data_IF_921767011812
#
_entry.id   IF_921767011812
#
_cell.length_a   1.000
_cell.length_b   1.000
_cell.length_c   1.000
_cell.angle_alpha   90.00
_cell.angle_beta   90.00
_cell.angle_gamma   90.00
#
_symmetry.space_group_name_H-M   'P 1'
#
loop_
_entity.id
_entity.type
_entity.pdbx_description
1 polymer ?
#
# COMPACT_ATOMS: atom_id res chain seq x y z
N UNK A 1 -15.60 -7.23 12.56
CA UNK A 1 -14.38 -8.33 12.81
C UNK A 1 -14.57 -8.61 14.04
N UNK A 2 -14.11 -10.09 14.19
CA UNK A 2 -14.65 -10.25 15.39
C UNK A 2 -12.63 -11.31 16.27
N UNK A 3 -12.21 -9.93 16.83
CA UNK A 3 -11.31 -10.42 16.84
C UNK A 3 -10.35 -11.03 17.95
N UNK A 4 -9.99 -12.33 17.57
CA UNK A 4 -9.27 -13.42 18.38
C UNK A 4 -7.72 -12.65 19.19
N UNK A 5 -8.14 -12.62 20.45
CA UNK A 5 -7.33 -12.32 21.38
C UNK A 5 -6.45 -12.67 21.94
N UNK A 6 -6.20 -14.51 21.82
CA UNK A 6 -5.47 -15.74 21.61
C UNK A 6 -4.34 -15.89 20.85
N UNK A 7 -4.55 -15.23 19.45
CA UNK A 7 -3.52 -15.06 18.42
C UNK A 7 -2.36 -14.59 19.28
N UNK A 8 -0.76 -15.72 18.42
CA UNK A 8 0.38 -15.14 18.80
C UNK A 8 0.94 -15.30 17.72
N UNK A 9 2.60 -14.59 16.82
CA UNK A 9 2.80 -14.78 16.14
C UNK A 9 3.18 -16.16 15.49
N UNK A 10 3.52 -16.74 16.14
CA UNK A 10 4.14 -18.67 16.96
C UNK A 10 3.16 -19.18 16.14
N UNK A 11 1.35 -18.53 16.35
CA UNK A 11 0.41 -19.66 15.98
C UNK A 11 0.49 -19.64 14.32
N UNK A 12 1.12 -19.02 13.78
CA UNK A 12 1.32 -18.63 11.92
C UNK A 12 2.55 -18.86 11.39
N UNK A 13 3.87 -19.29 12.05
CA UNK A 13 4.52 -20.15 11.90
C UNK A 13 4.30 -21.09 10.46
N UNK A 14 3.48 -22.40 10.88
CA UNK A 14 3.47 -23.13 9.73
C UNK A 14 2.54 -22.65 8.54
N UNK A 15 1.55 -21.80 8.52
CA UNK A 15 0.84 -21.00 7.59
C UNK A 15 2.10 -19.97 6.80
N UNK A 16 2.99 -19.31 7.53
CA UNK A 16 3.91 -18.60 6.97
C UNK A 16 5.29 -20.07 6.06
N UNK A 17 5.60 -20.43 6.78
CA UNK A 17 6.56 -21.26 5.96
C UNK A 17 5.91 -21.73 4.60
N UNK A 18 4.73 -22.26 4.63
CA UNK A 18 3.69 -22.59 3.14
C UNK A 18 3.53 -21.69 2.68
N UNK A 19 3.00 -20.63 3.19
CA UNK A 19 3.14 -18.92 1.96
C UNK A 19 4.38 -18.96 1.47
N UNK A 20 5.60 -18.87 1.84
CA UNK A 20 7.04 -18.65 1.32
C UNK A 20 7.16 -19.92 0.40
N UNK A 21 6.75 -21.02 0.52
CA UNK A 21 7.10 -21.91 -0.70
C UNK A 21 6.35 -22.01 -1.50
N UNK A 22 4.89 -21.65 -1.54
CA UNK A 22 3.96 -21.11 -2.54
C UNK A 22 4.49 -19.92 -3.27
N UNK A 23 4.85 -19.08 -2.48
CA UNK A 23 5.31 -17.15 -2.99
C UNK A 23 6.46 -17.41 -4.36
N UNK A 24 7.50 -19.05 -3.89
CA UNK A 24 8.92 -19.25 -4.70
C UNK A 24 8.14 -19.54 -5.88
N UNK A 25 7.15 -20.33 -6.07
CA UNK A 25 7.11 -20.99 -7.32
C UNK A 25 5.70 -19.88 -7.72
N UNK A 26 5.15 -19.15 -7.31
CA UNK A 26 4.45 -18.08 -8.25
C UNK A 26 5.47 -17.34 -8.77
N UNK A 27 6.60 -16.71 -7.97
CA UNK A 27 7.63 -15.76 -8.83
C UNK A 27 8.39 -16.38 -9.88
N UNK A 28 8.33 -17.88 -10.12
CA UNK A 28 8.76 -18.49 -10.57
C UNK A 28 8.61 -18.33 -12.30
N UNK A 29 7.11 -18.89 -11.64
CA UNK A 29 5.72 -19.13 -12.70
C UNK A 29 5.77 -18.18 -13.68
N UNK A 30 5.62 -16.75 -13.27
CA UNK A 30 5.69 -15.77 -14.17
C UNK A 30 6.64 -15.04 -14.48
N UNK A 31 7.81 -15.59 -14.25
CA UNK A 31 9.27 -15.03 -15.05
C UNK A 31 9.49 -16.12 -15.94
N UNK A 32 9.13 -17.13 -15.88
CA UNK A 32 9.96 -18.38 -16.90
C UNK A 32 8.39 -18.09 -18.10
N UNK A 33 7.19 -17.83 -17.73
CA UNK A 33 5.84 -17.98 -18.82
C UNK A 33 5.11 -16.39 -19.01
N UNK A 34 5.26 -14.97 -18.42
CA UNK A 34 4.55 -14.02 -18.87
C UNK A 34 5.59 -13.28 -19.76
N UNK A 35 4.98 -12.41 -20.85
CA UNK A 35 5.25 -12.26 -21.88
C UNK A 35 5.88 -10.27 -21.02
N UNK A 36 6.84 -9.82 -20.97
CA UNK A 36 7.12 -8.43 -20.91
C UNK A 36 6.94 -7.58 -21.95
N UNK A 37 7.02 -8.03 -22.89
CA UNK A 37 6.71 -7.24 -24.35
C UNK A 37 4.88 -6.58 -24.03
N UNK A 38 3.84 -7.48 -23.82
CA UNK A 38 2.46 -7.36 -23.51
C UNK A 38 2.22 -6.10 -22.15
N UNK A 39 3.11 -5.61 -21.20
CA UNK A 39 3.08 -4.63 -20.13
C UNK A 39 3.08 -4.92 -18.86
N UNK A 40 3.40 -4.10 -18.43
CA UNK A 40 2.99 -4.61 -16.95
C UNK A 40 1.71 -5.30 -16.34
N UNK A 41 2.40 -6.49 -15.90
CA UNK A 41 1.27 -7.18 -15.27
C UNK A 41 0.46 -6.61 -13.96
N UNK A 42 -0.71 -6.78 -14.17
CA UNK A 42 -1.79 -5.44 -13.01
C UNK A 42 -2.50 -7.21 -12.14
N UNK A 43 -3.07 -7.51 -12.71
CA UNK A 43 -4.24 -8.78 -12.38
C UNK A 43 -4.51 -10.18 -13.20
N UNK A 44 -4.81 -11.07 -12.08
CA UNK A 44 -4.98 -12.45 -13.14
C UNK A 44 -6.44 -12.56 -13.50
N UNK A 45 -6.48 -13.10 -14.80
CA UNK A 45 -7.56 -13.49 -15.42
C UNK A 45 -7.46 -14.96 -15.37
N UNK A 46 -8.31 -15.95 -15.28
CA UNK A 46 -7.94 -17.69 -15.09
C UNK A 46 -6.83 -18.00 -14.51
N UNK A 47 -5.89 -17.59 -13.73
CA UNK A 47 -5.08 -17.64 -13.09
C UNK A 47 -3.73 -17.03 -13.48
N UNK A 48 -3.84 -16.68 -14.80
CA UNK A 48 -2.94 -15.83 -15.14
C UNK A 48 -2.61 -14.27 -15.28
N UNK A 49 -1.06 -14.15 -15.03
CA UNK A 49 -1.47 -12.76 -14.97
C UNK A 49 -2.10 -11.77 -16.38
N UNK A 50 -2.31 -10.86 -16.51
CA UNK A 50 -2.38 -9.92 -17.91
C UNK A 50 -2.37 -8.70 -17.33
N UNK A 51 -2.39 -7.92 -18.51
CA UNK A 51 -1.74 -6.43 -18.29
C UNK A 51 -3.39 -5.87 -18.49
N UNK A 52 -3.42 -4.00 -17.90
CA UNK A 52 -4.38 -2.99 -18.10
C UNK A 52 -3.14 -2.22 -17.90
N UNK A 53 -3.02 -1.66 -19.55
CA UNK A 53 -2.46 -0.38 -19.58
C UNK A 53 -2.94 0.57 -19.33
N UNK A 54 -2.65 1.47 -18.39
CA UNK A 54 -3.63 2.40 -17.64
C UNK A 54 -2.35 3.69 -16.78
N UNK A 55 -1.52 3.02 -16.25
CA UNK A 55 -0.44 3.80 -15.42
C UNK A 55 0.82 2.93 -14.81
N UNK A 56 1.05 1.85 -15.34
CA UNK A 56 2.41 1.10 -15.27
C UNK A 56 2.75 0.91 -13.82
N UNK A 57 1.52 0.89 -12.58
CA UNK A 57 2.22 1.07 -11.65
C UNK A 57 2.77 0.31 -10.52
N UNK A 58 2.41 -1.26 -11.19
CA UNK A 58 2.80 -2.44 -10.79
C UNK A 58 3.74 -2.97 -10.67
N UNK A 59 4.67 -2.61 -11.81
CA UNK A 59 5.92 -3.22 -12.37
C UNK A 59 6.86 -3.44 -11.13
N UNK A 60 6.76 -2.42 -10.14
CA UNK A 60 8.01 -2.31 -9.07
C UNK A 60 7.56 -3.47 -7.92
N UNK A 61 6.13 -3.53 -7.64
CA UNK A 61 5.99 -5.34 -7.25
C UNK A 61 6.53 -6.04 -7.34
N UNK A 62 6.03 -6.56 -8.98
CA UNK A 62 6.73 -7.91 -9.76
C UNK A 62 8.00 -8.34 -9.32
N UNK A 63 9.33 -6.91 -9.54
CA UNK A 63 10.22 -7.63 -9.47
C UNK A 63 10.60 -7.27 -7.52
N UNK A 64 10.03 -6.69 -6.93
CA UNK A 64 10.23 -6.20 -5.65
C UNK A 64 9.96 -7.55 -4.70
N UNK A 65 8.61 -8.24 -5.02
CA UNK A 65 8.19 -9.71 -4.79
C UNK A 65 9.26 -10.42 -4.61
N UNK A 66 10.22 -10.64 -5.93
CA UNK A 66 11.61 -11.77 -5.45
C UNK A 66 12.26 -11.12 -4.46
N UNK A 67 12.44 -9.50 -4.14
CA UNK A 67 13.51 -9.27 -3.30
C UNK A 67 13.20 -9.57 -1.74
N UNK A 68 11.66 -9.70 -1.72
CA UNK A 68 11.05 -9.63 -0.11
C UNK A 68 11.16 -11.51 0.16
N UNK A 69 10.94 -11.96 -1.43
CA UNK A 69 11.04 -13.87 -0.93
C UNK A 69 12.40 -13.79 -0.64
N UNK A 70 13.72 -13.39 -1.04
CA UNK A 70 15.27 -13.63 -0.72
C UNK A 70 15.06 -13.17 0.70
N UNK A 71 14.61 -12.21 0.92
CA UNK A 71 15.03 -11.67 2.82
C UNK A 71 13.94 -12.65 3.82
N UNK A 72 13.01 -13.07 3.18
CA UNK A 72 12.43 -14.17 3.97
C UNK A 72 13.24 -15.37 4.20
N UNK A 73 13.70 -16.22 2.94
CA UNK A 73 14.38 -17.30 2.87
C UNK A 73 15.54 -17.60 2.37
N UNK A 74 16.31 -16.52 2.42
CA UNK A 74 17.90 -16.61 1.68
C UNK A 74 17.96 -17.00 0.40
N UNK A 75 17.06 -17.51 -0.62
CA UNK A 75 17.57 -18.05 -1.49
C UNK A 75 17.87 -17.41 -3.16
N UNK A 76 19.21 -17.36 -3.13
CA UNK A 76 19.73 -16.17 -3.87
C UNK A 76 19.46 -16.17 -5.36
N UNK A 77 18.42 -17.13 -5.93
CA UNK A 77 18.12 -16.72 -7.12
C UNK A 77 16.85 -15.80 -7.25
N UNK A 78 16.23 -15.26 -6.44
CA UNK A 78 15.45 -14.37 -5.89
C UNK A 78 15.45 -13.15 -6.06
N UNK A 79 17.12 -12.83 -4.98
CA UNK A 79 17.93 -11.72 -5.23
C UNK A 79 18.09 -11.20 -6.55
N UNK A 80 18.59 -12.53 -7.40
CA UNK A 80 19.46 -12.72 -8.93
C UNK A 80 17.88 -12.15 -9.77
N UNK A 81 16.96 -12.71 -9.50
CA UNK A 81 15.53 -12.19 -10.50
C UNK A 81 15.51 -10.87 -10.37
N UNK A 82 15.49 -10.14 -8.72
CA UNK A 82 14.54 -9.07 -8.24
C UNK A 82 15.60 -7.56 -8.69
N UNK A 83 17.31 -7.89 -8.68
CA UNK A 83 18.17 -7.28 -8.94
C UNK A 83 18.01 -7.22 -10.32
N UNK A 84 18.32 -8.10 -11.14
CA UNK A 84 18.63 -8.11 -12.30
C UNK A 84 17.53 -7.17 -13.44
N UNK A 85 16.05 -7.49 -13.02
CA UNK A 85 15.13 -6.80 -13.70
C UNK A 85 14.64 -5.35 -13.10
N UNK A 86 15.35 -5.18 -11.72
CA UNK A 86 15.34 -3.79 -11.44
C UNK A 86 16.06 -2.42 -12.30
N UNK A 87 17.57 -3.15 -12.67
CA UNK A 87 18.04 -2.55 -13.24
C UNK A 87 18.04 -2.38 -14.93
N UNK A 88 17.53 -3.77 -15.02
CA UNK A 88 17.27 -3.76 -16.63
C UNK A 88 15.74 -2.86 -17.54
N UNK A 89 14.91 -3.39 -16.57
CA UNK A 89 13.50 -2.48 -16.44
C UNK A 89 12.67 -1.70 -15.86
N UNK A 90 13.30 -0.92 -14.71
CA UNK A 90 13.01 0.18 -13.74
C UNK A 90 12.94 1.80 -13.88
N UNK A 91 14.25 1.52 -14.83
CA UNK A 91 14.78 3.17 -15.53
C UNK A 91 13.38 3.54 -15.68
N UNK A 92 12.26 3.42 -16.87
CA UNK A 92 11.42 4.50 -17.31
C UNK A 92 10.70 4.97 -16.06
N UNK A 93 10.32 3.86 -14.40
CA UNK A 93 9.98 4.53 -13.91
C UNK A 93 10.57 5.59 -13.04
N UNK A 94 11.67 5.98 -13.04
CA UNK A 94 12.14 6.91 -12.19
C UNK A 94 11.66 8.07 -12.90
N UNK A 95 11.38 8.48 -14.41
CA UNK A 95 11.33 9.80 -14.71
C UNK A 95 9.48 9.67 -14.98
N UNK A 96 8.79 8.58 -15.10
CA UNK A 96 7.72 8.71 -15.32
C UNK A 96 6.86 10.00 -14.31
N UNK A 97 6.72 10.92 -15.64
CA UNK A 97 5.93 12.22 -14.88
C UNK A 97 4.67 12.51 -14.69
N UNK A 98 4.05 11.39 -15.94
CA UNK A 98 2.48 11.43 -15.78
C UNK A 98 1.88 10.75 -14.01
N UNK A 99 2.33 10.21 -13.27
CA UNK A 99 2.08 9.11 -12.36
C UNK A 99 2.24 9.79 -10.91
N UNK A 100 1.95 9.29 -10.10
CA UNK A 100 2.14 9.35 -8.76
C UNK A 100 2.93 8.17 -7.42
N UNK A 101 2.64 7.39 -8.74
CA UNK A 101 3.39 5.84 -7.87
C UNK A 101 4.53 5.43 -7.89
N UNK A 102 5.44 6.54 -7.75
CA UNK A 102 6.60 6.40 -7.65
C UNK A 102 6.82 5.79 -6.24
N UNK A 103 6.83 5.92 -4.96
CA UNK A 103 7.35 5.69 -3.98
C UNK A 103 6.45 4.01 -4.05
N UNK A 104 5.49 2.91 -5.14
CA UNK A 104 4.97 2.07 -5.44
C UNK A 104 5.99 1.06 -5.73
N UNK A 105 6.25 1.96 -7.37
CA UNK A 105 7.32 1.38 -8.08
C UNK A 105 8.97 1.73 -7.67
N UNK A 106 10.17 2.54 -6.60
CA UNK A 106 10.69 2.27 -6.29
C UNK A 106 11.16 2.27 -5.33
N UNK A 107 10.26 2.43 -4.43
CA UNK A 107 11.07 1.91 -3.11
C UNK A 107 10.73 0.41 -3.06
N UNK A 108 9.74 0.10 -4.02
CA UNK A 108 9.46 -2.13 -3.46
C UNK A 108 10.95 -2.47 -4.17
N UNK A 109 11.18 -1.26 -5.13
CA UNK A 109 12.56 -2.05 -6.35
C UNK A 109 13.98 -1.62 -5.68
N UNK A 110 14.32 -0.61 -5.51
CA UNK A 110 15.57 -0.03 -5.58
C UNK A 110 15.49 0.68 -4.03
N UNK A 111 14.46 1.06 -3.48
CA UNK A 111 14.37 0.71 -1.76
C UNK A 111 15.15 -0.47 -0.87
N UNK A 112 14.31 -1.67 -1.43
CA UNK A 112 14.41 -3.06 -0.83
C UNK A 112 16.02 -3.61 -1.25
N UNK A 113 16.45 -3.05 -2.33
CA UNK A 113 18.12 -3.24 -2.81
C UNK A 113 18.81 -2.83 -1.76
N UNK A 114 18.72 -0.98 -1.74
CA UNK A 114 19.41 -0.82 -0.79
C UNK A 114 19.15 -1.19 0.73
N UNK A 115 17.80 -1.63 0.96
CA UNK A 115 17.57 -1.67 2.58
C UNK A 115 18.07 -3.37 2.77
N UNK A 116 18.55 -3.98 2.28
CA UNK A 116 18.92 -5.45 1.91
C UNK A 116 20.62 -5.34 1.90
N UNK A 117 21.03 -4.31 1.60
CA UNK A 117 22.35 -4.19 1.86
C UNK A 117 22.95 -3.24 3.13
N UNK A 118 21.76 -2.11 3.48
CA UNK A 118 22.24 -1.82 4.92
C UNK A 118 21.84 -2.77 6.14
N UNK A 119 21.08 -3.70 5.50
CA UNK A 119 20.32 -4.95 6.86
C UNK A 119 21.91 -5.60 7.03
N UNK A 120 22.96 -5.83 6.17
CA UNK A 120 24.14 -6.60 6.04
C UNK A 120 23.33 -8.34 5.02
N UNK A 121 22.04 -8.19 4.42
CA UNK A 121 21.50 -9.27 3.91
C UNK A 121 22.19 -9.33 2.65
N UNK A 122 22.74 -8.58 1.61
CA UNK A 122 23.66 -8.83 0.82
C UNK A 122 24.78 -8.19 1.35
N UNK A 123 25.80 -8.46 -0.04
CA UNK A 123 27.29 -7.78 0.21
C UNK A 123 27.37 -6.43 0.05
N UNK A 124 27.89 -5.54 0.61
CA UNK A 124 28.46 -4.34 0.10
C UNK A 124 28.91 -3.89 -0.70
N UNK A 125 28.37 -3.27 -1.72
CA UNK A 125 28.87 -2.54 -2.82
C UNK A 125 28.51 -1.52 -3.24
N UNK A 126 29.67 -0.79 -3.29
CA UNK A 126 29.81 1.06 -3.05
C UNK A 126 28.95 1.83 -4.51
N UNK A 127 29.15 0.96 -5.37
CA UNK A 127 28.82 1.49 -7.03
C UNK A 127 27.16 1.08 -6.94
N UNK A 128 26.78 -0.29 -6.42
CA UNK A 128 25.14 -0.10 -6.49
C UNK A 128 24.51 0.19 -5.51
N UNK A 129 25.10 1.11 -4.61
CA UNK A 129 24.27 1.69 -3.28
C UNK A 129 24.29 2.78 -3.67
N UNK A 130 25.30 3.79 -4.40
CA UNK A 130 25.31 4.94 -5.40
C UNK A 130 24.25 5.10 -6.32
N UNK A 131 24.00 3.64 -7.15
CA UNK A 131 23.22 3.94 -8.25
C UNK A 131 21.43 3.68 -7.13
N UNK A 132 21.35 3.37 -6.28
CA UNK A 132 20.13 3.18 -5.77
C UNK A 132 19.70 4.02 -5.12
N UNK A 133 20.62 4.86 -4.51
CA UNK A 133 20.07 5.59 -4.46
C UNK A 133 20.11 7.26 -4.98
N UNK A 134 20.88 6.90 -6.43
CA UNK A 134 20.56 8.08 -7.54
C UNK A 134 19.21 7.97 -7.99
N UNK A 135 18.42 6.50 -8.14
CA UNK A 135 17.22 5.89 -8.51
C UNK A 135 16.44 6.97 -7.00
N UNK A 136 16.51 6.55 -5.91
CA UNK A 136 15.25 7.53 -5.15
C UNK A 136 15.39 8.94 -5.14
N UNK A 137 16.02 9.40 -5.47
CA UNK A 137 16.38 10.74 -5.26
C UNK A 137 15.98 10.94 -6.37
N UNK A 138 16.69 10.73 -7.70
CA UNK A 138 15.70 11.35 -8.87
C UNK A 138 14.20 11.14 -8.43
N UNK A 139 13.70 9.75 -8.43
CA UNK A 139 12.51 9.82 -8.33
C UNK A 139 11.39 10.41 -7.36
N UNK A 140 12.25 10.44 -6.34
CA UNK A 140 11.79 11.60 -4.97
C UNK A 140 11.37 12.87 -5.93
N UNK A 141 12.54 13.30 -6.40
CA UNK A 141 11.93 14.89 -6.86
C UNK A 141 10.80 14.42 -8.16
N UNK A 142 11.01 13.89 -9.12
CA UNK A 142 10.08 13.58 -10.12
C UNK A 142 8.46 13.20 -9.67
N UNK A 143 8.55 12.69 -8.67
CA UNK A 143 6.68 12.65 -8.06
C UNK A 143 6.67 14.18 -6.94
N UNK A 144 7.64 14.78 -6.60
CA UNK A 144 7.29 15.68 -5.58
C UNK A 144 6.95 16.90 -7.04
N UNK A 145 7.06 17.18 -8.50
CA UNK A 145 6.83 17.96 -9.47
C UNK A 145 5.51 18.36 -9.82
N UNK A 146 4.80 17.01 -9.27
CA UNK A 146 2.93 16.77 -8.90
C UNK A 146 2.83 17.78 -8.57
N UNK A 147 2.77 19.10 -7.81
CA UNK A 147 2.27 19.93 -6.91
C UNK A 147 1.36 20.71 -7.28
N UNK A 148 0.34 20.83 -6.66
CA UNK A 148 -1.27 21.66 -6.42
C UNK A 148 -0.75 22.32 -5.55
N UNK A 149 -1.14 23.50 -5.34
CA UNK A 149 -1.47 24.47 -4.11
C UNK A 149 -2.45 24.58 -3.98
N UNK A 150 -3.15 24.76 -2.78
CA UNK A 150 -4.54 25.18 -2.46
C UNK A 150 -4.28 26.37 -1.29
N UNK A 151 -5.45 26.67 -1.28
CA UNK A 151 -5.96 27.78 -0.13
C UNK A 151 -5.28 27.61 0.92
N UNK A 152 -5.29 26.39 1.96
CA UNK A 152 -4.85 26.37 2.91
C UNK A 152 -3.21 25.10 2.91
N UNK A 153 -2.35 25.22 1.89
CA UNK A 153 -1.73 23.86 1.89
C UNK A 153 -1.44 23.75 0.16
N UNK A 154 -1.28 22.52 0.17
CA UNK A 154 -1.28 21.73 -0.97
C UNK A 154 -0.56 20.20 -0.79
N UNK A 155 -0.76 19.64 -2.41
CA UNK A 155 -0.74 17.91 -2.02
C UNK A 155 0.44 17.23 -3.45
N UNK A 156 0.58 16.58 -3.28
CA UNK A 156 1.00 15.77 -4.96
C UNK A 156 -0.26 15.64 -5.60
N UNK A 157 -0.30 15.42 -6.95
CA UNK A 157 -1.34 15.34 -7.22
C UNK A 157 -1.57 14.00 -8.22
N UNK A 158 -2.98 13.40 -8.28
CA UNK A 158 -2.48 12.11 -8.79
C UNK A 158 -2.71 12.14 -10.01
N UNK A 159 -2.68 10.85 -11.03
CA UNK A 159 -2.90 10.90 -12.38
C UNK A 159 -4.00 11.45 -12.82
N UNK A 160 -5.26 11.24 -12.27
CA UNK A 160 -5.97 12.44 -12.93
C UNK A 160 -6.13 13.78 -13.22
N UNK A 161 -4.86 14.35 -12.69
CA UNK A 161 -4.29 15.87 -12.75
C UNK A 161 -4.49 16.58 -11.41
N UNK A 162 -4.23 18.13 -11.96
CA UNK A 162 -3.91 18.65 -10.74
C UNK A 162 -5.13 19.29 -9.99
N UNK A 163 -6.18 18.43 -10.24
CA UNK A 163 -7.34 19.15 -9.11
C UNK A 163 -7.88 18.26 -8.17
N UNK A 164 -7.30 16.62 -8.19
CA UNK A 164 -7.27 15.45 -8.09
C UNK A 164 -6.04 15.02 -6.66
N UNK A 165 -6.87 14.96 -5.73
CA UNK A 165 -6.36 14.06 -4.55
C UNK A 165 -6.71 12.84 -4.33
N UNK A 166 -6.02 11.64 -4.25
CA UNK A 166 -6.10 10.25 -4.09
C UNK A 166 -5.32 9.89 -3.01
N UNK A 167 -5.74 9.11 -2.04
CA UNK A 167 -5.47 8.37 -0.29
C UNK A 167 -4.54 7.60 -0.64
N UNK A 168 -3.79 6.83 -1.65
CA UNK A 168 -3.19 6.07 -1.61
C UNK A 168 -1.19 6.78 -1.97
N UNK A 169 -1.37 8.14 -2.21
CA UNK A 169 -0.68 8.75 -2.35
C UNK A 169 0.01 9.10 -0.84
N UNK A 170 -0.75 8.88 0.35
CA UNK A 170 0.24 8.97 1.57
C UNK A 170 1.22 7.75 1.25
N UNK A 171 1.07 6.94 0.65
CA UNK A 171 2.09 5.86 0.51
C UNK A 171 3.26 5.77 -0.21
N UNK A 172 2.55 6.43 -1.50
CA UNK A 172 3.54 7.15 -2.21
C UNK A 172 4.70 7.70 -1.80
N UNK A 173 4.17 9.03 -1.25
CA UNK A 173 4.70 10.10 -0.41
C UNK A 173 6.55 9.38 0.14
N UNK A 174 6.51 7.95 0.61
CA UNK A 174 7.66 7.62 1.34
C UNK A 174 8.96 8.05 0.50
N UNK A 175 8.74 8.12 -0.88
CA UNK A 175 9.80 8.49 -1.82
C UNK A 175 10.48 10.15 -1.69
N UNK A 176 9.53 10.29 -1.45
CA UNK A 176 10.01 12.00 -1.56
C UNK A 176 10.65 12.00 0.33
N UNK A 177 10.23 11.40 0.97
CA UNK A 177 11.00 10.85 2.34
C UNK A 177 12.60 10.71 2.13
N UNK A 178 12.46 8.98 1.85
CA UNK A 178 13.66 8.75 1.57
C UNK A 178 14.32 9.49 0.90
N UNK A 179 14.28 10.12 -0.50
CA UNK A 179 14.90 11.41 -1.10
C UNK A 179 15.86 12.29 -0.05
N UNK A 180 14.69 12.84 0.11
CA UNK A 180 15.12 13.83 1.75
C UNK A 180 16.01 13.53 2.44
N UNK A 181 16.50 12.36 3.16
CA UNK A 181 16.89 11.54 4.31
C UNK A 181 18.15 11.75 3.48
N UNK A 182 18.69 11.36 2.01
CA UNK A 182 19.79 10.94 1.51
C UNK A 182 19.97 12.84 0.94
N UNK A 183 19.54 13.92 1.49
CA UNK A 183 20.45 15.22 1.21
C UNK A 183 19.54 15.72 0.20
N UNK A 184 18.66 14.97 -0.52
CA UNK A 184 18.51 15.72 -2.35
C UNK A 184 16.88 16.76 -1.72
N UNK A 185 16.50 17.34 -3.10
CA UNK A 185 16.56 18.52 -3.20
C UNK A 185 15.20 18.77 -4.53
N UNK A 186 14.30 19.25 -4.62
CA UNK A 186 13.82 19.32 -6.24
C UNK A 186 14.32 20.36 -6.58
N UNK A 187 14.71 20.71 -8.06
CA UNK A 187 15.50 21.97 -8.20
C UNK A 187 14.37 22.66 -9.41
N UNK A 188 13.67 23.83 -8.86
CA UNK A 188 12.21 24.57 -9.34
C UNK A 188 13.37 25.58 -10.68
N UNK A 189 12.31 26.35 -11.19
CA UNK A 189 12.41 27.24 -12.15
C UNK A 189 13.68 28.42 -11.12
N UNK A 190 14.65 29.11 -11.81
CA UNK A 190 15.61 30.42 -11.10
C UNK A 190 16.30 29.46 -10.27
N UNK A 191 16.32 28.62 -10.41
CA UNK A 191 17.02 27.70 -8.74
C UNK A 191 16.54 27.37 -7.67
N UNK A 192 15.32 27.56 -7.63
CA UNK A 192 14.60 27.04 -6.08
C UNK A 192 14.53 25.93 -5.55
N UNK A 193 15.26 26.02 -4.87
CA UNK A 193 15.22 24.69 -3.76
C UNK A 193 14.22 24.66 -3.24
N UNK A 194 13.07 23.33 -3.43
CA UNK A 194 11.88 23.22 -3.17
C UNK A 194 12.12 21.76 -2.10
N UNK A 195 11.67 21.71 -1.01
CA UNK A 195 12.10 20.97 0.19
C UNK A 195 10.96 19.70 -0.43
N UNK A 196 11.53 18.41 -0.18
CA UNK A 196 10.80 16.89 -0.49
C UNK A 196 10.09 16.65 0.89
N UNK A 197 10.70 16.92 1.76
CA UNK A 197 10.10 16.93 3.21
C UNK A 197 8.98 18.19 3.23
N UNK A 198 8.97 19.40 3.47
CA UNK A 198 8.33 19.80 3.64
C UNK A 198 6.75 19.79 2.71
N UNK A 199 6.59 19.37 1.04
CA UNK A 199 5.83 19.31 -0.10
C UNK A 199 5.18 17.89 0.98
N UNK A 200 5.85 16.87 1.36
CA UNK A 200 5.27 15.52 2.08
C UNK A 200 4.65 15.91 3.40
N UNK A 201 5.05 16.85 4.33
CA UNK A 201 4.60 17.08 5.52
C UNK A 201 3.02 17.90 4.98
N UNK A 202 3.05 18.64 3.47
CA UNK A 202 1.69 19.62 3.52
C UNK A 202 0.45 18.72 2.66
N UNK A 203 1.16 17.41 1.95
CA UNK A 203 0.32 16.45 1.50
C UNK A 203 -0.31 15.59 2.57
N UNK A 204 0.59 15.25 3.65
CA UNK A 204 -0.14 14.30 4.64
C UNK A 204 -1.06 14.93 5.51
N UNK A 205 -0.92 16.49 5.53
CA UNK A 205 -2.37 17.06 6.30
C UNK A 205 -3.10 16.92 5.29
N UNK A 206 -2.95 17.57 3.99
CA UNK A 206 -4.36 17.26 3.17
C UNK A 206 -4.75 16.52 2.83
N UNK A 207 -4.37 15.38 2.98
CA UNK A 207 -4.93 13.59 2.88
C UNK A 207 -5.67 13.77 3.87
N UNK A 208 -5.04 13.97 5.02
CA UNK A 208 -5.73 13.39 6.98
C UNK A 208 -6.93 14.77 6.78
N UNK A 209 -6.85 15.88 6.49
CA UNK A 209 -8.05 16.54 6.42
C UNK A 209 -9.11 16.00 5.33
N UNK A 210 -8.98 15.91 4.22
CA UNK A 210 -9.90 16.05 3.44
C UNK A 210 -9.95 14.60 2.87
N UNK A 211 -9.55 13.19 2.70
CA UNK A 211 -9.75 12.14 2.50
C UNK A 211 -10.01 10.91 4.11
N UNK A 212 -9.67 11.53 5.00
CA UNK A 212 -10.51 10.99 6.05
C UNK A 212 -11.75 11.94 7.21
N UNK A 213 -12.67 11.19 7.64
CA UNK A 213 -13.47 11.66 8.15
C UNK A 213 -13.59 11.68 10.06
N UNK A 214 -14.01 12.28 10.57
CA UNK A 214 -13.55 12.54 11.79
C UNK A 214 -14.87 12.69 12.51
N UNK A 215 -16.19 12.79 12.10
CA UNK A 215 -17.11 12.74 13.02
C UNK A 215 -17.64 13.78 13.51
N UNK A 216 -16.99 14.76 13.34
CA UNK A 216 -16.58 16.27 13.83
C UNK A 216 -17.37 17.26 12.93
N UNK A 217 -18.10 17.02 12.57
CA UNK A 217 -19.50 17.97 11.74
C UNK A 217 -18.79 18.65 10.41
N UNK A 218 -18.16 17.53 9.77
CA UNK A 218 -17.65 18.34 8.08
C UNK A 218 -18.87 17.98 7.44
N UNK A 219 -19.78 16.97 7.19
CA UNK A 219 -21.03 16.86 6.62
C UNK A 219 -21.58 15.83 7.18
N UNK A 220 -23.30 16.18 6.35
CA UNK A 220 -24.41 14.78 6.98
C UNK A 220 -23.51 13.27 7.26
N UNK A 221 -22.46 13.00 6.06
CA UNK A 221 -22.07 12.01 6.05
C UNK A 221 -20.69 11.61 6.90
N UNK A 222 -20.38 12.43 7.75
CA UNK A 222 -18.84 12.53 8.39
C UNK A 222 -19.27 11.73 9.39
N UNK A 223 -18.29 9.92 9.14
CA UNK A 223 -18.28 8.85 10.45
C UNK A 223 -17.21 8.86 10.43
N UNK A 224 -16.61 8.57 11.57
CA UNK A 224 -15.42 8.39 12.27
C UNK A 224 -14.44 6.91 11.43
N UNK A 225 -13.37 7.71 10.85
CA UNK A 225 -12.53 6.92 9.55
C UNK A 225 -13.07 6.29 8.71
N UNK A 226 -14.15 6.81 8.18
CA UNK A 226 -14.99 7.12 6.83
C UNK A 226 -13.85 7.55 6.04
N UNK A 227 -13.26 7.27 4.54
CA UNK A 227 -12.32 7.63 4.00
C UNK A 227 -12.58 7.95 2.22
N UNK A 228 -12.73 9.01 1.74
CA UNK A 228 -12.93 9.14 0.58
C UNK A 228 -11.57 8.76 0.22
N UNK A 229 -12.14 7.93 -1.58
CA UNK A 229 -10.80 7.63 -2.38
C UNK A 229 -10.36 8.97 -2.75
N UNK A 230 -10.86 9.88 -3.45
CA UNK A 230 -10.11 11.20 -4.24
C UNK A 230 -11.14 12.41 -3.30
N UNK A 231 -10.21 13.14 -3.67
CA UNK A 231 -10.81 14.42 -3.09
C UNK A 231 -10.60 15.74 -4.27
N UNK A 232 -11.34 16.03 -4.37
CA UNK A 232 -11.68 17.26 -5.94
C UNK A 232 -11.16 19.00 -5.24
N UNK A 233 -10.23 19.38 -5.69
CA UNK A 233 -9.91 20.68 -5.57
C UNK A 233 -10.55 21.87 -6.91
N UNK A 234 -10.66 22.55 -6.50
CA UNK A 234 -10.87 23.79 -7.82
C UNK A 234 -9.02 24.18 -8.16
N UNK A 235 -8.98 23.99 -9.02
CA UNK A 235 -7.28 24.53 -9.57
C UNK A 235 -6.86 26.41 -9.59
N UNK A 236 -8.35 26.58 -9.90
CA UNK A 236 -8.62 28.25 -9.66
C UNK A 236 -7.89 29.35 -8.40
N UNK A 237 -8.49 28.56 -7.72
CA UNK A 237 -8.58 29.39 -6.31
C UNK A 237 -8.07 28.58 -5.53
N UNK A 238 -8.14 27.07 -5.55
CA UNK A 238 -7.42 26.10 -4.13
C UNK A 238 -8.27 25.66 -3.22
N UNK A 239 -9.82 26.04 -3.48
CA UNK A 239 -10.86 25.60 -2.74
C UNK A 239 -11.37 24.30 -2.99
N UNK A 240 -11.07 23.12 -2.04
CA UNK A 240 -12.05 22.38 -1.65
C UNK A 240 -13.31 21.88 -1.85
N UNK A 241 -13.86 21.23 -3.35
CA UNK A 241 -15.10 21.21 -3.72
C UNK A 241 -15.81 20.15 -3.47
N UNK A 242 -15.29 18.66 -3.48
CA UNK A 242 -15.94 17.20 -3.35
C UNK A 242 -14.89 16.37 -2.94
N UNK A 243 -15.67 14.98 -2.26
CA UNK A 243 -15.12 13.61 -2.19
C UNK A 243 -15.76 13.19 -3.54
N UNK A 244 -14.69 11.84 -4.29
CA UNK A 244 -14.78 11.46 -5.63
C UNK A 244 -14.16 10.02 -5.73
N UNK A 245 -14.30 9.39 -6.18
CA UNK A 245 -13.96 7.62 -6.80
C UNK A 245 -13.51 7.47 -7.50
N UNK A 246 -12.72 7.24 -8.29
CA UNK A 246 -12.47 6.12 -9.86
C UNK A 246 -12.79 4.71 -9.31
N UNK A 247 -12.46 3.96 -8.23
CA UNK A 247 -12.24 2.54 -8.34
C UNK A 247 -13.85 1.73 -7.01
N UNK A 248 -13.94 2.76 -6.63
CA UNK A 248 -14.74 2.92 -5.19
C UNK A 248 -16.63 2.63 -6.44
N UNK A 249 -17.48 2.52 -5.15
CA UNK A 249 -19.24 2.24 -5.74
C UNK A 249 -19.26 3.75 -5.67
N UNK A 250 -18.95 4.78 -4.86
CA UNK A 250 -19.40 6.35 -4.87
C UNK A 250 -18.78 7.17 -4.13
N UNK A 251 -18.49 8.61 -4.01
CA UNK A 251 -17.25 9.33 -3.35
C UNK A 251 -18.30 9.56 -1.82
N UNK A 252 -19.72 8.69 -1.60
CA UNK A 252 -20.16 9.09 -0.71
C UNK A 252 -20.20 7.52 0.67
N UNK A 253 -19.21 6.46 -0.47
CA UNK A 253 -18.75 5.08 0.59
C UNK A 253 -17.13 5.38 0.86
N UNK A 254 -17.51 3.91 0.68
CA UNK A 254 -15.42 3.61 1.50
C UNK A 254 -15.21 2.58 0.74
N UNK A 255 -14.41 2.94 -0.23
CA UNK A 255 -13.27 1.76 -1.38
C UNK A 255 -12.68 1.07 -0.07
N UNK A 256 -12.22 -0.08 0.47
CA UNK A 256 -11.77 -0.70 1.49
C UNK A 256 -10.60 -0.69 1.22
N UNK A 257 -9.75 -0.74 -0.12
CA UNK A 257 -8.65 -0.09 -0.61
C UNK A 257 -7.75 0.98 -0.28
N UNK A 258 -8.74 1.57 -0.84
CA UNK A 258 -8.51 3.24 -0.39
C UNK A 258 -8.23 3.49 1.15
N UNK A 259 -9.15 2.73 1.88
CA UNK A 259 -8.78 3.20 3.41
C UNK A 259 -7.79 2.40 3.80
N UNK A 260 -7.53 1.34 3.65
CA UNK A 260 -6.30 0.04 3.66
C UNK A 260 -5.04 1.11 3.34
N UNK A 261 -4.88 1.79 2.27
CA UNK A 261 -3.89 2.82 2.19
C UNK A 261 -3.82 3.26 3.22
N UNK A 262 -4.64 4.74 3.33
CA UNK A 262 -4.59 5.48 4.47
C UNK A 262 -3.54 4.64 5.93
N UNK A 263 -4.89 3.50 6.05
CA UNK A 263 -4.34 2.73 7.43
C UNK A 263 -3.17 2.10 7.24
N UNK A 264 -2.20 2.03 6.43
CA UNK A 264 -0.68 1.17 6.34
C UNK A 264 0.06 2.76 6.43
N UNK A 265 -0.28 3.78 5.56
CA UNK A 265 0.62 4.96 5.31
C UNK A 265 0.37 5.64 6.52
N UNK A 266 -0.42 6.16 7.12
CA UNK A 266 -0.10 6.62 8.27
C UNK A 266 0.51 6.21 9.47
N UNK A 267 0.65 4.89 9.97
CA UNK A 267 1.48 4.07 10.72
C UNK A 267 3.10 4.47 10.34
N UNK A 268 3.20 4.16 9.46
CA UNK A 268 4.44 4.17 8.45
C UNK A 268 4.82 5.89 8.71
N UNK A 269 4.23 7.14 8.76
CA UNK A 269 4.55 8.15 8.87
C UNK A 269 4.69 8.75 9.97
N UNK A 270 4.19 7.55 10.91
CA UNK A 270 4.35 7.87 12.49
C UNK A 270 5.53 7.44 12.44
N UNK A 271 5.94 6.02 12.12
CA UNK A 271 7.16 5.62 12.42
C UNK A 271 8.41 6.48 12.15
N UNK A 272 8.26 7.06 10.53
CA UNK A 272 9.05 8.03 9.76
C UNK A 272 9.60 9.43 10.68
N UNK A 273 8.13 9.91 10.91
CA UNK A 273 8.29 11.05 11.53
C UNK A 273 8.87 11.35 12.94
N UNK A 274 8.70 9.94 14.27
CA UNK A 274 9.19 10.15 14.62
C UNK A 274 11.02 10.04 15.26
N UNK A 275 11.74 10.00 13.56
CA UNK A 275 13.05 10.07 13.57
C UNK A 275 13.30 10.91 13.20
N UNK A 276 12.50 12.33 12.34
CA UNK A 276 12.39 13.21 12.28
C UNK A 276 12.91 14.41 12.95
N UNK A 277 13.85 15.41 12.75
CA UNK A 277 13.95 16.57 14.34
C UNK A 277 12.90 17.32 13.80
N UNK A 278 12.71 18.37 15.11
CA UNK A 278 11.48 19.06 14.91
C UNK A 278 12.14 20.46 14.03
N UNK A 279 13.32 20.41 13.84
CA UNK A 279 13.74 21.78 13.21
C UNK A 279 13.37 21.26 11.91
N UNK A 280 13.27 20.19 11.14
CA UNK A 280 13.32 19.75 9.98
C UNK A 280 11.70 20.60 9.00
N UNK A 281 10.75 20.97 10.36
CA UNK A 281 9.21 20.80 10.07
C UNK A 281 8.95 21.81 10.62
N UNK A 282 10.32 23.13 10.44
CA UNK A 282 10.23 24.37 10.73
C UNK A 282 9.28 25.33 9.80
N UNK A 283 8.54 25.92 9.89
CA UNK A 283 7.65 26.92 9.15
C UNK A 283 6.46 26.06 8.65
N UNK A 284 6.28 24.99 8.55
CA UNK A 284 5.35 24.45 8.13
C UNK A 284 3.95 24.14 8.96
N UNK A 285 4.62 23.12 10.24
CA UNK A 285 3.96 22.70 11.48
C UNK A 285 4.45 21.98 12.75
N UNK A 286 4.08 22.27 14.03
CA UNK A 286 4.38 21.66 15.27
C UNK A 286 5.28 20.40 14.55
N UNK A 287 6.11 19.42 15.03
CA UNK A 287 5.90 17.87 14.95
C UNK A 287 5.12 17.14 16.06
N UNK A 288 4.58 18.38 16.97
CA UNK A 288 3.41 17.25 18.38
C UNK A 288 2.49 17.66 17.31
N UNK A 289 1.53 18.50 16.95
CA UNK A 289 0.86 18.51 16.01
C UNK A 289 0.79 17.64 14.66
N UNK A 290 1.54 17.72 13.78
CA UNK A 290 1.31 16.51 12.83
C UNK A 290 1.74 15.19 12.90
N UNK A 291 2.47 14.74 14.33
CA UNK A 291 1.92 13.58 15.08
C UNK A 291 0.98 13.41 15.58
N UNK A 292 0.10 14.42 16.30
CA UNK A 292 -1.27 14.10 16.53
C UNK A 292 -2.19 14.17 15.70
N UNK A 293 -1.85 14.31 14.67
CA UNK A 293 -3.34 15.03 13.29
C UNK A 293 -2.81 13.34 12.29
N UNK A 294 -1.57 12.75 12.31
CA UNK A 294 -1.75 11.64 11.60
C UNK A 294 -1.73 10.05 12.67
N UNK A 295 -1.74 10.64 14.06
CA UNK A 295 -2.49 9.43 14.96
C UNK A 295 -3.82 9.29 14.90
N UNK A 296 -4.76 10.74 14.62
CA UNK A 296 -5.81 10.88 14.77
C UNK A 296 -6.53 10.00 13.80
N UNK A 297 -5.83 10.43 12.13
CA UNK A 297 -6.30 9.60 11.32
C UNK A 297 -5.61 8.23 10.88
N UNK A 298 -4.71 7.52 11.47
CA UNK A 298 -3.97 6.16 11.64
C UNK A 298 -5.50 5.69 12.76
N UNK A 299 -5.78 6.31 13.65
CA UNK A 299 -6.84 5.29 14.77
C UNK A 299 -8.26 5.08 13.95
N UNK A 300 -8.85 6.26 13.58
CA UNK A 300 -10.04 6.87 12.95
C UNK A 300 -9.70 5.61 11.30
N UNK A 301 -9.16 5.77 10.49
CA UNK A 301 -8.83 4.33 9.45
C UNK A 301 -9.01 3.06 10.12
N UNK A 302 -8.26 2.78 11.06
CA UNK A 302 -8.14 1.52 11.78
C UNK A 302 -9.14 0.65 12.22
N UNK A 303 -9.73 2.05 12.76
CA UNK A 303 -10.99 1.43 13.87
C UNK A 303 -12.06 1.44 12.89
N UNK A 304 -12.49 2.00 11.79
CA UNK A 304 -13.29 1.80 11.15
C UNK A 304 -13.14 0.57 10.03
N UNK A 305 -11.93 -0.11 9.75
CA UNK A 305 -11.46 -1.04 9.10
C UNK A 305 -12.19 -2.07 10.27
N UNK A 306 -11.88 -2.37 11.49
CA UNK A 306 -12.59 -3.30 12.37
C UNK A 306 -13.74 -3.45 12.17
N UNK A 307 -14.02 -2.14 12.36
CA UNK A 307 -15.69 -2.45 12.60
C UNK A 307 -16.77 -2.55 11.08
N UNK A 308 -16.02 -2.43 9.90
CA UNK A 308 -16.52 -2.63 8.54
C UNK A 308 -15.94 -3.87 8.09
N UNK A 309 -15.32 -4.68 8.63
CA UNK A 309 -14.56 -5.84 8.26
C UNK A 309 -15.58 -6.73 8.80
N UNK A 310 -15.50 -8.15 8.03
CA UNK A 310 -16.40 -9.66 8.18
C UNK A 310 -15.54 -10.23 9.67
N UNK A 311 -16.03 -11.20 9.94
CA UNK A 311 -15.84 -11.38 11.16
C UNK A 311 -13.99 -12.43 11.38
N UNK A 312 -13.18 -12.65 10.15
CA UNK A 312 -12.13 -13.34 10.00
C UNK A 312 -11.22 -12.00 9.49
N UNK A 313 -11.67 -10.59 9.35
CA UNK A 313 -10.75 -9.84 9.05
C UNK A 313 -10.42 -9.15 7.59
N UNK A 314 -11.31 -10.00 7.02
CA UNK A 314 -11.15 -9.70 5.09
C UNK A 314 -12.71 -8.86 4.87
N UNK A 315 -12.59 -7.49 4.41
CA UNK A 315 -13.24 -6.80 3.98
C UNK A 315 -14.28 -6.79 2.76
N UNK A 316 -15.38 -6.56 2.44
CA UNK A 316 -16.10 -6.43 1.31
C UNK A 316 -15.22 -4.70 0.21
N UNK A 317 -15.73 -5.49 -0.94
CA UNK A 317 -14.51 -4.63 -1.84
C UNK A 317 -14.89 -2.82 -1.28
N UNK A 318 -16.22 -2.60 -0.76
CA UNK A 318 -16.82 -1.25 -1.02
C UNK A 318 -17.36 -1.06 -0.22
N UNK A 319 -17.87 -0.41 1.46
CA UNK A 319 -18.94 -0.71 2.38
C UNK A 319 -20.26 0.17 1.74
N UNK A 320 -20.26 0.65 0.79
CA UNK A 320 -21.71 1.06 0.04
C UNK A 320 -21.90 0.64 -1.03
N UNK A 321 -21.31 -0.96 -1.37
CA UNK A 321 -21.70 -1.63 -2.73
C UNK A 321 -23.16 -2.23 -2.71
N UNK A 322 -23.64 -1.63 -3.56
CA UNK A 322 -24.89 -1.87 -3.63
C UNK A 322 -25.81 -3.20 -3.08
N UNK A 323 -25.16 -4.67 -3.98
CA UNK A 323 -25.57 -5.82 -3.55
C UNK A 323 -25.14 -5.73 -1.97
N UNK A 324 -24.82 -5.44 -0.62
CA UNK A 324 -24.64 -5.79 0.10
C UNK A 324 -25.96 -5.44 1.00
N UNK A 325 -26.93 -4.84 0.15
CA UNK A 325 -28.38 -4.94 0.62
C UNK A 325 -28.80 -6.26 0.73
N UNK A 326 -28.40 -7.15 -0.09
CA UNK A 326 -28.36 -8.55 -0.22
C UNK A 326 -28.14 -9.72 0.60
N UNK A 327 -27.18 -9.28 1.59
CA UNK A 327 -26.04 -9.87 2.22
C UNK A 327 -26.24 -10.13 3.67
N UNK A 328 -27.73 -9.69 4.23
CA UNK A 328 -28.32 -9.83 5.20
C UNK A 328 -26.58 -9.07 6.64
N UNK A 329 -26.54 -9.75 7.76
CA UNK A 329 -25.27 -9.83 8.69
C UNK A 329 -24.54 -9.68 8.70
N UNK A 330 -24.01 -9.42 6.74
CA UNK A 330 -22.23 -10.33 6.57
C UNK A 330 -21.42 -10.16 7.41
N UNK A 331 -21.48 -9.20 8.16
CA UNK A 331 -20.34 -8.29 9.30
C UNK A 331 -20.23 -9.27 11.01
N UNK A 332 -21.27 -9.82 11.37
CA UNK A 332 -21.69 -10.97 11.97
C UNK A 332 -20.94 -12.50 11.43
N UNK A 333 -20.81 -12.75 10.20
CA UNK A 333 -20.36 -14.04 9.78
C UNK A 333 -18.40 -13.78 9.10
N UNK A 334 -18.08 -14.88 8.64
CA UNK A 334 -16.26 -14.87 8.29
C UNK A 334 -17.08 -14.18 6.74
N UNK A 335 -16.01 -14.11 5.85
CA UNK A 335 -16.18 -13.45 4.87
C UNK A 335 -16.33 -14.43 3.61
N UNK A 336 -17.32 -14.26 2.77
CA UNK A 336 -17.41 -15.54 1.55
C UNK A 336 -17.33 -15.21 0.36
N UNK A 337 -16.21 -15.27 -0.33
CA UNK A 337 -15.89 -15.06 -1.39
C UNK A 337 -16.34 -15.02 -3.05
N UNK A 338 -17.32 -16.54 -2.60
CA UNK A 338 -18.08 -17.08 -3.20
C UNK A 338 -19.83 -16.67 -3.41
N UNK A 339 -19.89 -15.95 -2.88
CA UNK A 339 -21.05 -15.39 -2.65
C UNK A 339 -22.05 -14.70 -3.75
N UNK A 340 -23.05 -14.26 -3.97
CA UNK A 340 -23.94 -13.96 -5.42
C UNK A 340 -24.41 -12.57 -5.37
N UNK A 341 -23.46 -11.51 -4.61
CA UNK A 341 -23.97 -10.24 -4.29
C UNK A 341 -22.60 -9.19 -4.72
N UNK A 342 -21.41 -9.53 -3.67
CA UNK A 342 -20.38 -8.51 -3.91
C UNK A 342 -19.31 -9.31 -3.35
N UNK A 343 -17.80 -8.43 -4.37
CA UNK A 343 -16.77 -9.63 -4.14
C UNK A 343 -16.22 -8.86 -2.66
N UNK A 344 -15.01 -10.11 -2.03
CA UNK A 344 -14.04 -9.78 -1.27
C UNK A 344 -13.03 -8.80 -1.86
N UNK A 345 -12.61 -7.83 -1.01
CA UNK A 345 -10.95 -7.72 -1.80
C UNK A 345 -10.04 -8.03 -0.66
N UNK A 346 -9.36 -8.98 -0.51
CA UNK A 346 -8.26 -9.67 -0.23
C UNK A 346 -7.21 -8.45 -0.05
N UNK A 347 -6.37 -7.54 -0.46
CA UNK A 347 -5.78 -6.81 -1.47
C UNK A 347 -5.69 -5.75 0.03
N UNK A 348 -7.40 -5.40 -0.24
CA UNK A 348 -7.40 -4.14 0.48
C UNK A 348 -6.94 -5.62 2.45
N UNK A 349 -7.18 -6.38 2.69
CA UNK A 349 -6.89 -7.11 4.24
C UNK A 349 -5.42 -6.88 3.95
N UNK A 350 -4.76 -7.48 3.08
CA UNK A 350 -3.01 -7.51 3.04
C UNK A 350 -2.66 -6.12 3.91
N UNK A 351 -2.86 -5.30 3.39
CA UNK A 351 -2.57 -3.71 3.59
C UNK A 351 -2.97 -3.28 5.03
N UNK A 352 -4.56 -3.68 5.36
CA UNK A 352 -4.90 -3.18 6.21
C UNK A 352 -4.17 -3.87 7.38
N UNK A 353 -4.61 -5.01 7.61
CA UNK A 353 -3.04 -6.04 8.35
C UNK A 353 -2.20 -5.68 8.61
N UNK A 354 -1.44 -5.08 7.45
CA UNK A 354 -0.16 -4.19 7.79
C UNK A 354 -0.35 -3.01 8.77
N UNK A 355 -1.43 -2.03 8.17
CA UNK A 355 -1.61 -1.02 9.18
C UNK A 355 -2.03 -1.48 10.46
N UNK A 356 -2.54 -2.17 10.43
CA UNK A 356 -2.99 -2.62 11.98
C UNK A 356 -2.08 -3.07 12.94
N UNK A 357 -1.30 -4.08 12.49
CA UNK A 357 0.18 -4.55 12.83
C UNK A 357 1.03 -3.11 13.59
N UNK A 358 0.97 -2.09 12.24
CA UNK A 358 2.25 -0.96 12.62
C UNK A 358 1.72 -0.55 13.81
N UNK A 359 0.69 0.15 13.67
CA UNK A 359 -0.35 1.31 14.92
C UNK A 359 -0.14 0.29 16.01
N UNK A 360 -0.64 -1.10 16.01
CA UNK A 360 -1.12 -1.93 17.61
C UNK A 360 0.52 -1.61 17.76
N UNK A 361 1.58 -2.15 17.41
CA UNK A 361 3.20 -2.17 17.69
C UNK A 361 3.23 -0.58 18.16
N UNK A 362 3.52 0.41 17.79
CA UNK A 362 3.31 2.00 17.73
C UNK A 362 2.95 2.21 19.09
N UNK A 363 1.45 2.10 19.27
CA UNK A 363 0.71 1.98 20.18
C UNK A 363 0.86 1.34 21.61
N UNK A 364 1.70 0.20 21.54
CA UNK A 364 1.31 -0.69 22.19
C UNK A 364 -0.10 -1.12 22.61
N UNK A 365 -1.02 -0.96 21.91
CA UNK A 365 -2.42 -1.40 22.27
C UNK A 365 -2.57 -2.51 21.42
N UNK A 366 -2.96 -3.71 21.95
CA UNK A 366 -3.14 -5.14 21.48
C UNK A 366 -4.77 -5.09 21.09
N UNK A 367 -5.33 -4.47 20.62
CA UNK A 367 -6.70 -4.08 19.81
C UNK A 367 -6.35 -4.19 18.52
N UNK A 368 -5.09 -3.54 17.79
CA UNK A 368 -5.01 -3.70 16.68
C UNK A 368 -4.15 -4.74 16.25
N UNK A 369 -3.19 -4.81 16.82
CA UNK A 369 -2.04 -6.44 16.92
C UNK A 369 -3.09 -7.43 17.02
N UNK A 370 -4.06 -7.63 17.78
CA UNK A 370 -4.88 -8.94 17.29
C UNK A 370 -5.79 -8.83 16.66
N UNK A 371 -6.08 -7.88 15.93
CA UNK A 371 -7.32 -7.23 14.72
C UNK A 371 -5.93 -7.90 13.37
N UNK A 372 -4.97 -7.44 13.55
CA UNK A 372 -4.23 -8.04 11.95
C UNK A 372 -3.96 -9.33 12.43
N UNK A 373 -3.26 -9.85 13.55
CA UNK A 373 -3.55 -11.33 13.57
C UNK A 373 -4.64 -11.91 12.78
N UNK A 374 -5.68 -11.67 13.36
CA UNK A 374 -7.09 -11.95 12.93
C UNK A 374 -6.93 -12.39 11.30
N UNK A 375 -7.09 -11.00 10.65
CA UNK A 375 -6.82 -10.98 9.48
C UNK A 375 -5.76 -11.65 8.55
N UNK A 376 -4.60 -11.39 9.30
CA UNK A 376 -3.28 -12.35 8.47
C UNK A 376 -3.50 -13.87 8.66
N UNK A 377 -4.01 -14.81 9.43
CA UNK A 377 -4.61 -15.77 9.81
C UNK A 377 -5.41 -16.70 8.49
N UNK A 378 -6.34 -15.81 8.53
CA UNK A 378 -7.58 -15.85 6.80
C UNK A 378 -6.64 -15.59 5.92
N UNK A 379 -5.93 -14.45 5.55
CA UNK A 379 -5.33 -14.29 4.42
C UNK A 379 -4.22 -15.32 4.18
N UNK A 380 -3.75 -15.92 4.86
CA UNK A 380 -2.21 -16.86 4.90
C UNK A 380 -3.26 -18.63 4.59
N UNK A 381 -4.52 -18.77 4.90
CA UNK A 381 -5.10 -19.85 4.15
C UNK A 381 -6.24 -20.17 3.64
N UNK A 382 -6.32 -20.98 2.89
CA UNK A 382 -7.89 -21.05 1.97
C UNK A 382 -8.54 -20.81 2.60
N UNK A 383 -9.72 -20.07 1.35
CA UNK A 383 -9.80 -19.72 0.12
C UNK A 383 -8.46 -18.47 0.10
N UNK A 384 -8.29 -17.68 0.84
CA UNK A 384 -7.34 -16.54 0.06
C UNK A 384 -5.94 -17.19 -0.31
N UNK A 385 -4.96 -18.28 0.33
CA UNK A 385 -4.19 -18.37 -0.22
C UNK A 385 -4.07 -19.50 -1.34
N UNK A 386 -3.64 -19.44 -3.03
CA UNK A 386 -3.67 -20.04 -4.13
C UNK A 386 -2.83 -21.02 -3.51
N UNK A 387 -2.87 -22.24 -3.43
CA UNK A 387 -2.40 -23.65 -3.71
C UNK A 387 -2.35 -24.23 -5.11
N UNK A 388 -2.83 -23.55 -5.62
CA UNK A 388 -3.01 -24.17 -7.63
C UNK A 388 -1.79 -23.96 -8.03
N UNK A 389 -1.07 -25.03 -8.40
CA UNK A 389 0.32 -25.29 -8.66
C UNK A 389 0.02 -24.05 -10.68
N UNK A 390 -1.20 -24.20 -11.28
CA UNK A 390 -1.92 -23.45 -12.44
C UNK A 390 -1.61 -21.89 -12.34
N UNK A 391 -1.82 -21.75 -11.05
CA UNK A 391 -2.31 -20.24 -10.95
C UNK A 391 -1.30 -19.15 -10.36
N UNK A 392 -0.97 -18.45 -11.24
CA UNK A 392 0.38 -17.67 -11.35
C UNK A 392 0.36 -16.46 -9.86
N UNK A 393 -1.00 -16.17 -9.67
CA UNK A 393 -1.02 -15.00 -8.36
C UNK A 393 -1.32 -16.24 -6.82
N UNK A 394 -0.64 -15.37 -6.02
CA UNK A 394 -0.31 -15.74 -4.39
C UNK A 394 -2.10 -15.68 -3.15
N UNK A 395 -2.19 -14.44 -3.77
CA UNK A 395 -3.42 -13.94 -2.65
C UNK A 395 -4.62 -14.25 -3.65
N UNK A 396 -5.77 -15.02 -3.69
CA UNK A 396 -7.07 -14.53 -4.43
C UNK A 396 -7.94 -13.79 -3.47
N UNK A 397 -8.60 -13.73 -4.44
CA UNK A 397 -10.14 -12.83 -4.58
C UNK A 397 -9.55 -11.54 -4.17
N UNK A 398 -9.00 -10.37 -5.17
CA UNK A 398 -8.24 -9.20 -5.25
C UNK A 398 -9.49 -9.09 -6.07
N UNK A 399 -9.94 -7.68 -6.05
CA UNK A 399 -10.85 -6.47 -7.01
C UNK A 399 -10.05 -5.30 -7.50
N UNK A 400 -9.99 -5.09 -8.69
CA UNK A 400 -8.99 -4.30 -8.95
C UNK A 400 -9.73 -2.96 -9.65
N UNK A 401 -11.44 -3.21 -10.33
CA UNK A 401 -11.83 -1.72 -10.62
C UNK A 401 -13.34 -1.95 -10.73
N UNK A 402 -13.85 -2.59 -9.89
CA UNK A 402 -15.48 -2.84 -9.78
C UNK A 402 -16.34 -1.90 -10.62
N UNK A 403 -16.40 -1.33 -10.94
CA UNK A 403 -16.85 0.20 -11.83
C UNK A 403 -16.77 -0.04 -13.35
N UNK A 404 -15.72 -0.19 -13.47
CA UNK A 404 -15.42 -0.32 -14.74
C UNK A 404 -15.23 -1.81 -15.58
N UNK A 405 -16.10 -2.34 -14.47
CA UNK A 405 -15.97 -4.08 -14.85
C UNK A 405 -15.14 -4.84 -15.37
N UNK A 406 -13.55 -4.37 -15.21
CA UNK A 406 -12.10 -5.51 -15.29
C UNK A 406 -11.66 -6.30 -14.66
N UNK A 407 -12.92 -6.91 -13.37
CA UNK A 407 -12.41 -7.53 -13.07
C UNK A 407 -13.18 -8.67 -13.45
N UNK A 408 -12.64 -10.43 -13.35
CA UNK A 408 -13.05 -11.53 -13.97
C UNK A 408 -13.86 -11.74 -13.26
N UNK A 409 -15.41 -12.38 -13.56
CA UNK A 409 -16.29 -13.01 -13.13
C UNK A 409 -15.86 -14.92 -13.50
N UNK A 410 -15.78 -15.75 -12.85
CA UNK A 410 -15.44 -17.01 -13.42
C UNK A 410 -16.88 -17.37 -13.62
N UNK A 411 -16.83 -18.50 -14.81
CA UNK A 411 -18.48 -19.10 -15.36
C UNK A 411 -19.44 -19.79 -14.32
N UNK A 412 -20.46 -19.38 -13.88
CA UNK A 412 -20.95 -19.45 -12.75
C UNK A 412 -21.36 -18.97 -11.64
N UNK A 413 -20.15 -18.13 -11.56
CA UNK A 413 -20.00 -17.18 -10.49
C UNK A 413 -21.06 -16.13 -10.90
N UNK A 414 -21.44 -14.73 -9.97
CA UNK A 414 -22.59 -13.60 -10.39
C UNK A 414 -21.02 -12.06 -9.99
N UNK A 415 -20.33 -12.63 -9.03
CA UNK A 415 -19.33 -11.37 -8.81
C UNK A 415 -17.90 -12.00 -8.60
N UNK A 416 -16.93 -10.98 -9.14
CA UNK A 416 -15.44 -11.72 -9.39
C UNK A 416 -15.17 -12.09 -7.76
N UNK A 417 -14.44 -13.20 -8.45
CA UNK A 417 -13.65 -14.07 -7.58
C UNK A 417 -12.00 -14.73 -8.25
N UNK A 418 -11.35 -15.36 -7.26
CA UNK A 418 -10.55 -16.41 -7.36
C UNK A 418 -8.90 -15.65 -8.20
N UNK A 419 -9.40 -14.49 -7.94
CA UNK A 419 -8.12 -13.89 -9.20
C UNK A 419 -7.36 -13.21 -8.10
N UNK A 420 -6.19 -12.88 -8.69
CA UNK A 420 -5.09 -12.11 -7.66
C UNK A 420 -5.17 -10.92 -8.36
N UNK A 421 -4.12 -9.62 -7.63
CA UNK A 421 -3.74 -9.15 -8.07
C UNK A 421 -2.13 -8.71 -7.79
N UNK A 422 -1.08 -7.87 -8.47
CA UNK A 422 -0.27 -7.57 -7.87
C UNK A 422 0.41 -6.69 -6.80
N UNK A 423 -0.53 -6.10 -6.63
CA UNK A 423 -0.09 -5.18 -5.57
C UNK A 423 -0.86 -5.95 -4.12
N UNK A 424 -1.54 -7.12 -4.31
CA UNK A 424 -2.21 -7.99 -3.29
C UNK A 424 -1.24 -8.60 -2.96
N UNK A 425 -0.42 -9.39 -3.87
CA UNK A 425 0.43 -10.39 -3.54
C UNK A 425 1.73 -9.79 -2.85
N UNK A 426 2.49 -8.29 -3.32
CA UNK A 426 2.91 -7.79 -2.23
C UNK A 426 2.96 -7.44 -1.08
N UNK A 427 1.97 -7.13 -1.24
CA UNK A 427 1.94 -6.56 0.30
C UNK A 427 1.25 -7.58 1.08
N UNK A 428 0.55 -8.88 0.34
CA UNK A 428 0.77 -10.25 1.10
C UNK A 428 2.26 -10.67 1.76
N UNK A 429 3.18 -10.59 0.91
CA UNK A 429 4.66 -10.79 1.02
C UNK A 429 5.16 -9.26 2.41
N UNK A 430 5.05 -8.04 1.72
CA UNK A 430 5.37 -7.72 3.33
C UNK A 430 4.89 -8.13 4.50
N UNK A 431 3.61 -8.19 4.98
CA UNK A 431 3.08 -8.65 5.48
C UNK A 431 3.72 -10.11 6.30
N UNK A 432 3.90 -10.97 5.35
CA UNK A 432 4.21 -12.49 5.84
C UNK A 432 5.64 -12.15 6.20
N UNK A 433 6.61 -10.59 5.52
CA UNK A 433 7.78 -11.00 5.68
C UNK A 433 7.99 -9.81 7.43
N UNK A 434 6.86 -8.93 7.44
CA UNK A 434 7.24 -8.25 9.02
C UNK A 434 6.57 -9.42 9.80
N UNK A 435 5.82 -10.63 9.99
CA UNK A 435 5.78 -11.47 10.83
C UNK A 435 6.54 -12.63 10.77
N UNK A 436 7.45 -13.26 9.64
CA UNK A 436 8.66 -13.84 9.71
C UNK A 436 9.42 -13.24 10.49
N UNK A 437 9.88 -12.06 10.33
CA UNK A 437 11.37 -10.95 10.94
C UNK A 437 10.60 -10.98 12.49
N UNK A 438 9.31 -10.77 12.90
CA UNK A 438 9.34 -11.06 14.25
C UNK A 438 9.41 -12.03 15.01
N UNK A 439 8.82 -13.47 14.38
CA UNK A 439 9.29 -14.70 14.59
C UNK A 439 11.46 -14.89 14.90
N UNK A 440 11.88 -14.55 13.96
CA UNK A 440 13.02 -15.10 13.97
C UNK A 440 14.11 -13.75 14.68
N UNK A 441 13.18 -12.80 15.85
CA UNK A 441 13.51 -11.77 16.52
C UNK A 441 14.89 -11.07 15.43
N UNK A 442 14.53 -10.80 14.20
CA UNK A 442 15.31 -9.98 13.63
C UNK A 442 14.78 -8.32 13.81
N UNK A 443 15.49 -7.29 12.86
CA UNK A 443 15.03 -5.98 12.74
C UNK A 443 13.63 -5.88 12.32
N UNK A 444 12.85 -4.67 13.46
CA UNK A 444 11.62 -4.42 12.77
C UNK A 444 11.95 -3.79 11.30
N UNK A 445 10.70 -4.03 10.52
CA UNK A 445 10.56 -4.12 8.94
C UNK A 445 10.04 -2.50 8.94
N UNK A 446 10.99 -1.36 8.46
CA UNK A 446 10.52 -0.37 8.50
C UNK A 446 11.11 0.27 6.46
N UNK A 447 10.39 1.08 5.66
CA UNK A 447 10.83 1.52 4.38
C UNK A 447 12.02 2.15 4.85
N UNK A 448 12.76 2.85 5.84
CA UNK A 448 13.79 3.54 5.92
C UNK A 448 14.67 3.03 7.03
N UNK A 449 14.79 1.41 6.91
CA UNK A 449 15.44 0.41 7.49
C UNK A 449 17.11 1.22 7.17
N UNK A 450 18.27 1.49 8.04
CA UNK A 450 19.55 1.63 7.69
C UNK A 450 19.52 2.84 6.78
N UNK A 451 18.96 3.61 6.97
CA UNK A 451 18.50 4.87 6.43
C UNK A 451 18.74 6.05 6.97
N UNK A 452 18.32 5.80 8.42
CA UNK A 452 17.84 6.64 9.42
C UNK A 452 18.57 6.00 11.34
N UNK A 453 19.62 7.11 11.45
CA UNK A 453 19.95 6.40 12.77
C UNK A 453 18.98 6.92 14.25
#
# INVERSE_FOLDING_TARGET
>A
MKIDNQLKVEHLEKSLNQFWDLSGQKILAIEKQYDGQAGTPVFTVEGKYTTRGWTEWTQGFQFGSALLQYDATGEKEFLQIGRKNTVEKMAPHLTHKGVHDHGFNNISTYGNLLRLMHEGKTEHNEWEKNFYELAIKVSGAVQAMRWTTTKNGGYIYSFNGPHSLFVDTVRSCRILMMSHVMGHSLMGENDEKISLLKRTVRHLISTANYSVFYGEGRDLYDLWGRTAHESIFNTNDGNFRSVSTQQGYTGMSTWTRGLAWAMCGFPEELEFFEKVPESALEGVISKKDLMALMLKAAKATCDFYIENSCTDGIPYWDTGAPGLVHMGDYLSQPSDPFNAHEPVDSSAAAIGAQGLLRLGKYLNEPKYTQAGLTAAKALFSEPYLSTDPAHQGLTLHSVYHRPNDWDHVPAGQKVPCGESSMWGDYHARELALYLTKQLKGEEYYTFFNGLMA
#
